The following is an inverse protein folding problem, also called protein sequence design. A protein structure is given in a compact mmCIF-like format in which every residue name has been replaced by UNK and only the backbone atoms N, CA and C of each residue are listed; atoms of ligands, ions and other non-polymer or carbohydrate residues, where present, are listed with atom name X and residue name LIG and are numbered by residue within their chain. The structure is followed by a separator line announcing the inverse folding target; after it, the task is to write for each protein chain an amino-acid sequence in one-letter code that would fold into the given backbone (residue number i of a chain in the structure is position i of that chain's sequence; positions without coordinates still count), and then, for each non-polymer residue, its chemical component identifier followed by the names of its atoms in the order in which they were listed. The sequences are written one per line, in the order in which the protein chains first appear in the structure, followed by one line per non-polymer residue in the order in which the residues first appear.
data_IF_435888079507
#
_entry.id   IF_435888079507
#
_cell.length_a   1.000
_cell.length_b   1.000
_cell.length_c   1.000
_cell.angle_alpha   90.00
_cell.angle_beta   90.00
_cell.angle_gamma   90.00
#
_symmetry.space_group_name_H-M   'P 1'
#
loop_
_entity.id
_entity.type
_entity.pdbx_description
1 polymer ?
#
# COMPACT_ATOMS: atom_id res chain seq x y z
N UNK A 1 119.50 93.02 -0.97
CA UNK A 1 119.01 93.59 0.43
C UNK A 1 117.22 93.96 0.21
N UNK A 2 117.06 94.78 -0.79
CA UNK A 2 116.08 95.48 -1.20
C UNK A 2 114.68 94.21 -1.10
N UNK A 3 115.00 92.91 -1.89
CA UNK A 3 114.12 91.82 -2.09
C UNK A 3 113.83 91.45 -0.40
N UNK A 4 114.97 90.93 0.00
CA UNK A 4 114.89 90.06 0.92
C UNK A 4 114.03 90.81 2.20
N UNK A 5 114.10 92.61 2.40
CA UNK A 5 113.51 93.55 3.40
C UNK A 5 111.53 92.98 2.98
N UNK A 6 111.20 92.94 1.80
CA UNK A 6 110.00 92.66 0.96
C UNK A 6 109.26 91.19 1.24
N UNK A 7 110.16 90.60 1.20
CA UNK A 7 109.46 89.36 1.35
C UNK A 7 109.99 88.89 2.96
N UNK A 8 110.59 89.22 3.59
CA UNK A 8 110.50 89.24 5.27
C UNK A 8 109.08 90.37 5.81
N UNK A 9 108.78 90.85 5.40
CA UNK A 9 107.28 91.73 5.79
C UNK A 9 106.28 91.16 5.00
N UNK A 10 106.40 90.45 4.28
CA UNK A 10 105.40 89.81 3.56
C UNK A 10 104.79 88.33 4.50
N UNK A 11 105.69 87.85 4.90
CA UNK A 11 105.78 86.76 5.90
C UNK A 11 105.94 86.74 7.27
N UNK A 12 105.84 88.14 7.68
CA UNK A 12 105.60 89.00 8.70
C UNK A 12 103.66 89.03 9.34
N UNK A 13 103.61 89.49 7.68
CA UNK A 13 101.82 90.15 7.34
C UNK A 13 101.37 88.41 7.63
N UNK A 14 101.74 87.39 6.83
CA UNK A 14 101.11 86.03 6.73
C UNK A 14 100.91 85.50 7.57
N UNK A 15 101.95 85.42 9.00
CA UNK A 15 102.05 85.20 10.39
C UNK A 15 100.73 85.88 11.15
N UNK A 16 101.08 87.07 11.31
CA UNK A 16 99.68 87.54 11.85
C UNK A 16 98.31 87.29 11.30
N UNK A 17 98.50 87.17 10.19
CA UNK A 17 96.96 86.67 9.60
C UNK A 17 97.08 85.21 10.05
N UNK A 18 97.88 84.14 9.80
CA UNK A 18 97.59 83.06 10.53
C UNK A 18 97.53 82.81 11.66
N UNK A 19 98.34 83.75 12.82
CA UNK A 19 98.07 83.95 14.41
C UNK A 19 96.19 84.01 14.52
N UNK A 20 96.10 85.15 13.95
CA UNK A 20 94.38 85.72 13.85
C UNK A 20 93.85 84.70 13.72
N UNK A 21 93.71 83.94 12.66
CA UNK A 21 93.54 82.73 12.18
C UNK A 21 93.09 81.31 13.12
N UNK A 22 94.13 81.04 13.79
CA UNK A 22 94.53 80.35 15.13
C UNK A 22 93.70 80.43 15.92
N UNK A 23 93.97 81.66 16.62
CA UNK A 23 93.08 82.62 17.83
C UNK A 23 91.40 82.03 17.62
N UNK A 24 90.92 82.52 16.40
CA UNK A 24 89.66 82.58 16.23
C UNK A 24 89.31 80.72 15.90
N UNK A 25 89.54 79.99 15.63
CA UNK A 25 89.59 78.69 15.24
C UNK A 25 89.48 78.13 16.87
N UNK A 26 90.60 78.41 17.86
CA UNK A 26 90.67 77.71 19.18
C UNK A 26 89.64 78.93 20.30
N UNK A 27 88.94 80.13 19.84
CA UNK A 27 87.75 80.34 20.42
C UNK A 27 86.93 79.35 20.13
N UNK A 28 86.87 78.97 18.61
CA UNK A 28 85.79 78.04 18.18
C UNK A 28 85.15 76.90 19.02
N UNK A 29 86.60 76.78 18.90
CA UNK A 29 86.63 74.93 19.63
C UNK A 29 86.32 74.95 20.72
N UNK A 30 86.93 76.01 21.53
CA UNK A 30 86.47 75.79 22.66
C UNK A 30 84.89 76.11 22.80
N UNK A 31 84.41 77.11 22.03
CA UNK A 31 82.58 77.02 22.54
C UNK A 31 82.21 75.83 21.62
N UNK A 32 82.55 75.27 20.72
CA UNK A 32 81.90 74.09 20.61
C UNK A 32 82.31 72.59 21.65
N UNK A 33 83.51 72.70 22.28
CA UNK A 33 83.82 71.85 23.64
C UNK A 33 82.74 71.93 24.84
N UNK A 34 82.56 73.29 25.08
CA UNK A 34 81.36 73.76 25.96
C UNK A 34 80.03 72.72 25.35
N UNK A 35 79.57 73.60 24.67
CA UNK A 35 78.54 72.98 24.04
C UNK A 35 78.53 71.42 24.08
N UNK A 36 79.35 70.71 23.64
CA UNK A 36 79.37 69.62 23.41
C UNK A 36 79.13 68.74 25.08
N UNK A 37 80.14 69.28 25.71
CA UNK A 37 80.07 69.35 27.37
C UNK A 37 78.68 69.07 28.21
N UNK A 38 77.93 70.11 27.58
CA UNK A 38 76.17 70.26 27.76
C UNK A 38 75.97 69.69 27.65
N UNK A 39 75.41 69.41 26.38
CA UNK A 39 74.85 67.94 25.40
C UNK A 39 75.65 66.57 26.44
N UNK A 40 76.42 66.03 26.67
CA UNK A 40 76.91 65.11 27.34
C UNK A 40 76.40 64.91 28.35
N UNK A 41 76.40 66.08 28.77
CA UNK A 41 75.40 66.09 30.71
C UNK A 41 73.86 66.04 30.50
N UNK A 42 73.31 66.44 29.19
CA UNK A 42 71.74 66.53 29.14
C UNK A 42 71.36 64.87 29.18
N UNK A 43 72.06 64.29 27.66
CA UNK A 43 72.31 62.86 27.25
C UNK A 43 72.31 61.99 28.40
N UNK A 44 73.53 62.13 29.63
CA UNK A 44 73.33 61.20 30.72
C UNK A 44 72.21 61.52 31.79
N UNK A 45 71.62 62.46 31.76
CA UNK A 45 70.51 62.67 32.34
C UNK A 45 68.95 62.15 31.59
N UNK A 46 69.16 62.22 30.75
CA UNK A 46 67.91 61.28 29.31
C UNK A 46 68.23 59.87 29.52
N UNK A 47 69.20 59.87 29.28
CA UNK A 47 69.64 58.12 29.62
C UNK A 47 69.16 57.73 31.31
N UNK A 48 69.46 58.16 32.07
CA UNK A 48 69.26 57.55 33.67
C UNK A 48 67.88 57.62 33.49
N UNK A 49 67.42 58.72 33.35
CA UNK A 49 65.55 58.50 33.18
C UNK A 49 65.40 57.85 31.66
N UNK A 50 65.37 57.15 31.26
CA UNK A 50 65.19 56.38 30.45
C UNK A 50 65.19 54.61 31.23
N UNK A 51 66.22 54.70 31.54
CA UNK A 51 66.47 53.25 31.94
C UNK A 51 65.53 53.44 33.39
N UNK A 52 65.06 54.18 33.90
CA UNK A 52 64.49 54.42 35.64
C UNK A 52 63.23 53.87 35.21
N UNK A 53 62.58 54.48 33.95
CA UNK A 53 61.24 54.65 33.90
C UNK A 53 60.87 53.09 32.79
N UNK A 54 61.98 52.40 31.87
CA UNK A 54 61.84 51.20 31.58
C UNK A 54 61.87 49.90 32.53
N UNK A 55 62.83 49.62 33.53
CA UNK A 55 62.34 49.35 34.83
C UNK A 55 61.16 49.08 35.36
N UNK A 56 60.63 50.42 35.63
CA UNK A 56 58.79 50.47 36.35
C UNK A 56 58.19 50.28 35.35
N UNK A 57 58.68 49.92 34.17
CA UNK A 57 57.34 49.48 33.07
C UNK A 57 57.31 47.83 32.95
N UNK A 58 58.66 46.90 33.46
CA UNK A 58 59.07 46.67 33.07
C UNK A 58 58.50 45.70 34.31
N UNK A 59 58.70 46.09 35.74
CA UNK A 59 58.03 45.60 36.89
C UNK A 59 56.17 45.78 36.89
N UNK A 60 55.65 46.53 35.79
CA UNK A 60 53.75 46.61 36.00
C UNK A 60 53.53 45.89 35.08
N UNK A 61 54.19 45.67 34.14
CA UNK A 61 54.02 44.25 33.01
C UNK A 61 53.77 42.83 33.51
N UNK A 62 54.76 42.77 34.50
CA UNK A 62 55.20 41.19 35.40
C UNK A 62 54.23 41.81 36.20
N UNK A 63 53.61 42.42 37.04
CA UNK A 63 52.36 42.24 38.31
C UNK A 63 50.96 42.10 37.15
N UNK A 64 50.62 43.03 35.99
CA UNK A 64 49.38 42.88 35.28
C UNK A 64 49.74 41.45 34.41
N UNK A 65 50.64 40.94 34.33
CA UNK A 65 50.45 39.04 34.46
C UNK A 65 50.03 38.06 35.33
N UNK A 66 50.97 38.42 36.54
CA UNK A 66 49.93 38.34 37.63
C UNK A 66 48.51 38.30 38.12
N UNK A 67 48.30 39.13 38.03
CA UNK A 67 46.71 39.65 38.06
C UNK A 67 45.68 38.98 37.33
N UNK A 68 46.04 38.94 35.93
CA UNK A 68 45.59 38.08 34.62
C UNK A 68 45.25 36.80 34.92
N UNK A 69 46.68 36.13 35.36
CA UNK A 69 46.86 34.91 35.44
C UNK A 69 45.74 34.35 37.02
N UNK A 70 45.73 35.08 37.91
CA UNK A 70 44.93 35.15 39.49
C UNK A 70 43.48 35.65 38.87
N UNK A 71 43.23 36.42 38.04
CA UNK A 71 41.62 36.70 37.38
C UNK A 71 41.06 35.80 36.60
N UNK A 72 42.12 34.87 35.83
CA UNK A 72 41.72 33.70 35.25
C UNK A 72 41.37 32.58 36.08
N UNK A 73 42.44 32.50 37.28
CA UNK A 73 42.52 31.06 38.15
C UNK A 73 41.03 31.51 38.74
N UNK A 74 40.81 32.56 39.29
CA UNK A 74 39.39 32.77 40.22
C UNK A 74 38.23 32.35 39.09
N UNK A 75 38.10 33.04 38.06
CA UNK A 75 36.95 32.44 36.90
C UNK A 75 36.74 31.04 36.91
N UNK A 76 37.66 30.60 36.81
CA UNK A 76 37.95 29.15 36.60
C UNK A 76 37.18 28.68 37.78
N UNK A 77 37.86 28.63 39.26
CA UNK A 77 37.37 28.23 40.38
C UNK A 77 35.89 28.55 40.86
N UNK A 78 35.28 29.95 40.47
CA UNK A 78 34.18 30.45 40.67
C UNK A 78 32.89 29.70 39.30
N UNK A 79 33.58 29.28 38.18
CA UNK A 79 33.22 28.13 37.31
C UNK A 79 32.60 26.81 37.35
N UNK A 80 33.23 26.49 38.23
CA UNK A 80 33.94 25.13 38.27
C UNK A 80 34.50 24.35 37.59
N UNK A 81 34.51 24.80 36.09
CA UNK A 81 35.08 23.83 35.39
C UNK A 81 36.51 25.26 34.46
N UNK A 82 37.16 24.02 33.97
CA UNK A 82 38.49 24.76 32.84
C UNK A 82 38.04 25.02 32.15
N UNK A 83 38.51 26.37 30.93
CA UNK A 83 37.76 26.89 29.26
C UNK A 83 37.93 25.14 29.00
N UNK A 84 38.69 24.77 29.02
CA UNK A 84 39.17 23.29 27.95
C UNK A 84 37.67 22.30 28.03
N UNK A 85 37.16 22.27 29.46
CA UNK A 85 36.05 21.39 29.78
C UNK A 85 34.60 22.17 29.18
N UNK A 86 34.57 23.40 29.37
CA UNK A 86 33.55 24.24 28.93
C UNK A 86 33.27 23.85 27.32
N UNK A 87 34.43 24.34 26.64
CA UNK A 87 34.47 23.69 25.39
C UNK A 87 34.09 22.33 24.41
N UNK A 88 34.56 21.52 25.55
CA UNK A 88 34.32 20.05 25.19
C UNK A 88 32.53 20.07 25.54
N UNK A 89 32.32 20.46 26.57
CA UNK A 89 30.54 20.45 27.26
C UNK A 89 29.33 21.46 26.03
N UNK A 90 30.45 22.03 25.48
CA UNK A 90 29.40 22.87 24.41
C UNK A 90 29.39 22.22 23.23
N UNK A 91 30.62 21.78 22.82
CA UNK A 91 30.62 20.61 21.39
C UNK A 91 29.56 19.48 21.78
N UNK A 92 29.87 18.59 23.07
CA UNK A 92 29.05 17.42 23.69
C UNK A 92 27.32 18.12 22.81
N UNK A 93 27.08 19.30 23.78
CA UNK A 93 25.57 19.69 23.71
C UNK A 93 25.45 19.76 22.18
N UNK A 94 26.47 20.36 21.44
CA UNK A 94 25.54 20.61 19.96
C UNK A 94 25.55 19.49 19.18
N UNK A 95 26.50 18.32 19.29
CA UNK A 95 26.48 17.79 18.59
C UNK A 95 24.95 16.17 19.18
N UNK A 96 24.87 16.85 20.27
CA UNK A 96 23.10 15.82 20.59
C UNK A 96 22.17 16.88 19.87
N UNK A 97 22.63 18.00 20.34
CA UNK A 97 21.34 19.16 19.25
C UNK A 97 21.30 18.68 17.77
N UNK A 98 22.42 18.85 17.32
CA UNK A 98 22.30 18.32 15.94
C UNK A 98 22.10 16.74 15.38
N UNK A 99 22.39 15.96 15.97
CA UNK A 99 21.50 14.62 15.97
C UNK A 99 20.30 14.53 15.86
N UNK A 100 19.50 15.40 16.78
CA UNK A 100 18.27 15.44 16.99
C UNK A 100 17.66 15.86 15.70
N UNK A 101 18.26 17.10 15.09
CA UNK A 101 18.01 17.97 13.83
C UNK A 101 18.18 16.90 13.22
N UNK A 102 19.14 15.99 12.80
CA UNK A 102 18.94 15.02 11.96
C UNK A 102 18.01 13.95 11.66
N UNK A 103 17.81 13.21 12.67
CA UNK A 103 16.51 12.54 13.16
C UNK A 103 15.41 13.32 12.74
N UNK A 104 14.82 14.55 12.62
CA UNK A 104 14.03 14.91 12.26
C UNK A 104 14.07 15.40 10.62
N UNK A 105 14.98 15.59 10.21
CA UNK A 105 15.07 16.15 8.84
C UNK A 105 15.16 14.62 7.84
N UNK A 106 15.94 13.09 8.50
CA UNK A 106 15.77 12.17 8.63
C UNK A 106 14.01 11.40 8.35
N UNK A 107 13.46 11.66 9.23
CA UNK A 107 12.12 11.18 9.17
C UNK A 107 11.22 11.99 8.54
N UNK A 108 11.33 13.12 8.22
CA UNK A 108 10.17 14.12 6.87
C UNK A 108 10.69 13.65 5.59
N UNK A 109 12.04 13.40 5.38
CA UNK A 109 12.10 12.84 4.30
C UNK A 109 11.94 11.34 4.58
N UNK A 110 11.54 10.46 4.98
CA UNK A 110 10.98 9.03 5.63
C UNK A 110 9.37 9.16 5.33
N UNK A 111 8.92 9.96 5.71
CA UNK A 111 7.17 10.41 5.61
C UNK A 111 6.90 10.75 4.37
N UNK A 112 8.06 11.81 3.58
CA UNK A 112 7.51 12.21 2.21
C UNK A 112 7.76 11.17 1.00
N UNK A 113 9.23 10.81 1.37
CA UNK A 113 8.96 9.27 0.56
C UNK A 113 7.69 8.49 0.39
N UNK A 114 7.52 8.33 1.75
CA UNK A 114 5.94 7.14 1.80
C UNK A 114 4.95 8.05 0.97
N UNK A 115 4.54 8.90 1.48
CA UNK A 115 3.38 9.89 0.61
C UNK A 115 3.88 9.57 -0.59
N UNK A 116 4.94 10.28 -1.45
CA UNK A 116 5.14 10.08 -2.51
C UNK A 116 5.24 8.63 -3.46
N UNK A 117 5.64 7.68 -3.21
CA UNK A 117 5.39 5.78 -3.20
C UNK A 117 3.49 5.27 -2.72
N UNK A 118 3.72 5.81 -1.93
CA UNK A 118 1.67 5.39 -2.15
C UNK A 118 0.91 6.37 -3.07
N UNK A 119 0.85 7.38 -3.50
CA UNK A 119 0.63 8.18 -4.83
C UNK A 119 1.00 7.61 -5.71
N UNK A 120 2.29 7.21 -5.55
CA UNK A 120 2.48 6.57 -7.40
C UNK A 120 1.89 5.11 -7.57
N UNK A 121 2.06 4.17 -6.15
CA UNK A 121 1.30 3.26 -5.80
C UNK A 121 0.23 3.29 -6.63
N UNK A 122 -0.84 4.15 -5.87
CA UNK A 122 -2.41 4.42 -6.55
C UNK A 122 -2.86 4.58 -8.13
N UNK A 123 -1.69 5.57 -8.39
CA UNK A 123 -1.76 5.85 -9.84
C UNK A 123 -1.34 5.00 -10.49
N UNK A 124 -0.14 3.79 -10.49
CA UNK A 124 -0.41 2.56 -11.28
C UNK A 124 -1.53 1.60 -11.23
N UNK A 125 -2.04 1.21 -9.77
CA UNK A 125 -3.10 0.31 -9.67
C UNK A 125 -4.45 0.74 -10.32
N UNK A 126 -4.93 2.44 -10.66
CA UNK A 126 -5.55 3.08 -11.46
C UNK A 126 -5.61 2.55 -12.50
N UNK A 127 -4.43 3.06 -13.00
CA UNK A 127 -4.10 2.43 -14.21
C UNK A 127 -3.85 1.65 -15.06
N UNK A 128 -4.12 0.29 -13.98
CA UNK A 128 -4.30 -0.97 -14.58
C UNK A 128 -5.45 -1.62 -14.18
N UNK A 129 -6.17 -1.10 -13.17
CA UNK A 129 -7.61 -1.34 -13.31
C UNK A 129 -8.76 -0.35 -14.37
N UNK A 130 -8.17 0.90 -14.59
CA UNK A 130 -9.15 0.84 -16.06
C UNK A 130 -8.59 0.84 -17.41
N UNK A 131 -7.46 -0.44 -17.60
CA UNK A 131 -7.51 -0.82 -18.55
C UNK A 131 -8.08 -2.34 -18.68
N UNK A 132 -8.79 -2.65 -17.42
CA UNK A 132 -9.16 -4.02 -17.12
C UNK A 132 -10.70 -3.91 -17.45
N UNK A 133 -11.56 -3.33 -17.37
CA UNK A 133 -12.69 -2.74 -17.11
C UNK A 133 -13.58 -3.14 -18.57
N UNK A 134 -13.83 -4.51 -18.51
CA UNK A 134 -14.52 -5.06 -19.54
C UNK A 134 -16.09 -5.44 -18.63
N UNK A 135 -17.11 -5.78 -18.84
CA UNK A 135 -18.40 -6.11 -18.21
C UNK A 135 -18.78 -8.07 -18.41
N UNK A 136 -18.72 -8.47 -17.85
CA UNK A 136 -19.24 -9.84 -17.83
C UNK A 136 -19.79 -10.49 -16.50
N UNK A 137 -21.02 -11.41 -17.13
CA UNK A 137 -22.02 -11.12 -16.09
C UNK A 137 -21.95 -12.97 -15.84
N UNK A 138 -21.52 -13.40 -14.52
CA UNK A 138 -21.52 -14.85 -14.46
C UNK A 138 -22.59 -15.47 -14.11
N UNK A 139 -23.10 -16.22 -14.19
CA UNK A 139 -24.39 -17.14 -14.10
C UNK A 139 -24.15 -18.00 -12.34
N UNK A 140 -25.18 -17.83 -11.82
CA UNK A 140 -25.07 -18.57 -10.32
C UNK A 140 -25.28 -20.08 -10.25
N UNK A 141 -24.77 -20.60 -8.97
CA UNK A 141 -24.17 -21.96 -8.56
C UNK A 141 -25.26 -23.41 -8.78
N UNK A 142 -26.30 -22.90 -9.41
CA UNK A 142 -27.63 -23.85 -9.19
C UNK A 142 -27.84 -23.71 -10.92
N UNK A 143 -27.76 -24.90 -11.29
CA UNK A 143 -28.19 -25.77 -13.04
C UNK A 143 -29.58 -25.63 -12.93
N UNK A 144 -30.74 -24.72 -13.34
CA UNK A 144 -31.68 -25.48 -13.40
C UNK A 144 -31.81 -25.39 -14.43
N UNK A 145 -32.76 -26.55 -14.94
CA UNK A 145 -33.06 -26.96 -16.41
C UNK A 145 -35.03 -27.19 -16.64
N UNK A 146 -35.46 -26.00 -17.15
CA UNK A 146 -36.57 -25.74 -18.27
C UNK A 146 -37.38 -27.01 -18.57
N UNK A 147 -38.47 -27.72 -17.87
CA UNK A 147 -38.77 -28.86 -18.44
C UNK A 147 -40.43 -27.98 -19.97
N UNK A 148 -40.31 -29.07 -20.77
CA UNK A 148 -41.16 -28.05 -21.68
C UNK A 148 -42.80 -28.74 -21.20
N UNK A 149 -43.02 -29.61 -20.21
CA UNK A 149 -44.27 -29.66 -19.59
C UNK A 149 -44.17 -31.22 -18.77
N UNK A 150 -45.25 -31.23 -17.86
CA UNK A 150 -45.09 -32.02 -16.52
C UNK A 150 -45.14 -33.61 -17.01
N UNK A 151 -45.72 -33.85 -18.29
CA UNK A 151 -45.25 -34.92 -18.84
C UNK A 151 -43.96 -35.60 -19.13
N UNK A 152 -42.95 -34.30 -19.38
CA UNK A 152 -41.63 -34.68 -19.47
C UNK A 152 -41.11 -34.95 -18.00
N UNK A 153 -41.80 -34.57 -17.18
CA UNK A 153 -41.12 -34.60 -15.06
C UNK A 153 -41.53 -36.16 -15.47
N UNK A 154 -42.49 -36.77 -15.40
CA UNK A 154 -43.08 -38.11 -15.34
C UNK A 154 -41.99 -39.09 -16.15
N UNK A 155 -41.52 -38.57 -17.34
CA UNK A 155 -40.79 -39.88 -18.42
C UNK A 155 -39.03 -39.56 -17.33
N UNK A 156 -39.02 -38.33 -17.02
CA UNK A 156 -37.34 -38.48 -16.46
C UNK A 156 -37.66 -39.16 -15.35
N UNK A 157 -38.56 -39.13 -14.33
CA UNK A 157 -38.74 -39.79 -13.07
C UNK A 157 -38.79 -41.67 -13.85
N UNK A 158 -39.57 -41.66 -14.64
CA UNK A 158 -40.12 -43.47 -15.29
C UNK A 158 -40.51 -44.09 -14.23
N UNK A 159 -40.83 -45.40 -14.54
CA UNK A 159 -41.88 -46.29 -13.51
C UNK A 159 -40.69 -46.82 -12.87
N UNK A 160 -41.33 -46.66 -11.75
CA UNK A 160 -40.80 -46.95 -10.31
C UNK A 160 -39.76 -45.88 -9.79
N UNK A 161 -39.36 -44.78 -10.64
CA UNK A 161 -38.28 -44.42 -10.46
C UNK A 161 -36.95 -44.91 -11.41
N UNK A 162 -37.34 -45.44 -12.06
CA UNK A 162 -36.02 -46.67 -12.77
C UNK A 162 -35.30 -45.37 -13.79
N UNK A 163 -35.91 -44.55 -14.10
CA UNK A 163 -35.01 -43.47 -15.04
C UNK A 163 -34.43 -42.31 -14.25
N UNK A 164 -34.74 -41.59 -13.16
CA UNK A 164 -34.24 -41.07 -12.49
C UNK A 164 -32.64 -41.72 -11.99
N UNK A 165 -33.30 -42.91 -11.06
CA UNK A 165 -31.77 -44.04 -10.75
C UNK A 165 -30.77 -44.09 -11.65
N UNK A 166 -31.08 -44.45 -13.06
CA UNK A 166 -29.99 -44.86 -14.11
C UNK A 166 -29.40 -43.32 -14.16
N UNK A 167 -29.97 -42.21 -14.28
CA UNK A 167 -29.54 -40.79 -14.70
C UNK A 167 -28.50 -40.75 -12.82
N UNK A 168 -29.18 -40.81 -12.20
CA UNK A 168 -28.46 -40.63 -10.62
C UNK A 168 -26.79 -41.53 -11.06
N UNK A 169 -27.05 -42.83 -11.05
CA UNK A 169 -26.02 -43.97 -11.39
C UNK A 169 -25.30 -43.27 -12.60
N UNK A 170 -25.59 -43.39 -13.33
CA UNK A 170 -24.71 -42.89 -14.95
C UNK A 170 -23.93 -41.58 -14.55
N UNK A 171 -24.63 -40.38 -14.03
CA UNK A 171 -23.95 -39.41 -14.07
C UNK A 171 -22.79 -38.99 -12.26
N UNK A 172 -23.97 -39.39 -11.97
CA UNK A 172 -22.92 -39.61 -10.45
C UNK A 172 -24.13 -38.25 -9.52
N UNK A 173 -24.97 -37.32 -10.19
CA UNK A 173 -25.52 -36.38 -9.66
C UNK A 173 -27.10 -36.06 -9.26
N UNK A 174 -27.30 -36.07 -8.31
CA UNK A 174 -28.82 -36.49 -7.76
C UNK A 174 -29.40 -35.30 -8.19
N UNK A 175 -30.39 -35.97 -8.53
CA UNK A 175 -31.58 -35.44 -9.87
C UNK A 175 -32.99 -35.04 -8.70
N UNK A 176 -33.18 -33.63 -8.47
CA UNK A 176 -34.00 -33.09 -7.51
C UNK A 176 -35.26 -32.77 -7.99
N UNK A 177 -36.46 -33.72 -7.77
CA UNK A 177 -37.77 -32.69 -8.30
C UNK A 177 -38.70 -32.89 -7.05
N UNK A 178 -38.93 -31.17 -7.33
CA UNK A 178 -39.68 -30.92 -5.66
C UNK A 178 -41.03 -30.11 -6.67
N UNK A 179 -41.88 -29.91 -5.70
CA UNK A 179 -43.03 -28.93 -6.02
C UNK A 179 -42.97 -27.78 -7.17
N UNK A 180 -41.87 -27.16 -7.44
CA UNK A 180 -41.74 -26.18 -8.45
C UNK A 180 -42.48 -27.09 -10.10
N UNK A 181 -43.20 -26.30 -10.25
CA UNK A 181 -43.57 -26.40 -12.26
C UNK A 181 -42.64 -26.49 -13.69
N UNK A 182 -43.02 -27.01 -13.66
CA UNK A 182 -41.44 -27.11 -15.09
C UNK A 182 -40.27 -26.73 -14.85
N UNK A 183 -39.79 -27.76 -14.07
CA UNK A 183 -38.21 -27.66 -13.53
C UNK A 183 -38.03 -28.50 -12.71
N UNK A 184 -36.41 -28.49 -12.98
CA UNK A 184 -35.95 -29.77 -12.46
C UNK A 184 -34.12 -28.93 -12.11
N UNK A 185 -33.65 -29.58 -11.03
CA UNK A 185 -32.74 -29.48 -10.38
C UNK A 185 -31.81 -30.16 -9.99
N UNK A 186 -30.85 -29.55 -10.54
CA UNK A 186 -29.37 -30.83 -10.65
C UNK A 186 -28.22 -30.65 -9.61
N UNK A 187 -28.14 -31.66 -8.11
CA UNK A 187 -27.48 -31.29 -7.33
C UNK A 187 -26.51 -32.29 -7.17
N UNK A 188 -25.06 -31.57 -6.88
CA UNK A 188 -23.91 -32.51 -6.37
C UNK A 188 -22.36 -31.73 -6.73
N UNK A 189 -21.75 -31.86 -6.14
CA UNK A 189 -20.41 -30.94 -5.76
C UNK A 189 -19.58 -30.92 -7.18
N UNK A 190 -19.33 -32.09 -7.88
CA UNK A 190 -18.61 -32.24 -8.95
C UNK A 190 -19.34 -30.69 -10.10
N UNK A 191 -18.43 -30.25 -10.81
CA UNK A 191 -18.93 -29.32 -11.71
C UNK A 191 -18.92 -29.43 -12.62
N UNK A 192 -18.32 -30.28 -13.19
CA UNK A 192 -17.89 -30.98 -14.34
C UNK A 192 -18.90 -32.26 -14.94
N UNK A 193 -19.60 -33.04 -13.45
CA UNK A 193 -20.62 -34.16 -13.77
C UNK A 193 -21.43 -33.24 -13.88
N UNK A 194 -22.19 -31.91 -12.96
CA UNK A 194 -23.28 -31.58 -12.97
C UNK A 194 -23.49 -30.84 -14.15
N UNK A 195 -22.57 -30.03 -14.48
CA UNK A 195 -22.47 -29.38 -16.52
C UNK A 195 -22.71 -30.82 -17.18
N UNK A 196 -21.99 -31.82 -17.49
CA UNK A 196 -22.60 -32.94 -17.81
C UNK A 196 -24.18 -33.58 -18.02
N UNK A 197 -24.30 -33.67 -16.64
CA UNK A 197 -25.95 -34.03 -16.26
C UNK A 197 -26.38 -33.53 -17.15
N UNK A 198 -26.29 -31.83 -16.87
CA UNK A 198 -26.88 -30.79 -17.48
C UNK A 198 -27.52 -30.88 -18.90
N UNK A 199 -26.15 -30.86 -19.85
CA UNK A 199 -26.48 -31.32 -21.08
C UNK A 199 -26.84 -32.36 -21.38
N UNK A 200 -26.81 -33.80 -20.93
CA UNK A 200 -27.56 -34.90 -20.64
C UNK A 200 -28.79 -34.87 -20.58
N UNK A 201 -29.46 -34.36 -19.86
CA UNK A 201 -30.90 -34.27 -19.82
C UNK A 201 -31.36 -33.12 -21.04
N UNK A 202 -31.01 -32.29 -20.96
CA UNK A 202 -31.36 -31.39 -22.08
C UNK A 202 -31.37 -32.16 -23.44
N UNK A 203 -30.43 -32.58 -24.04
CA UNK A 203 -30.44 -33.86 -24.71
C UNK A 203 -31.18 -34.47 -25.08
N UNK A 204 -31.34 -35.64 -23.99
CA UNK A 204 -32.26 -36.37 -23.11
C UNK A 204 -33.90 -35.94 -23.39
N UNK A 205 -34.62 -34.45 -23.29
CA UNK A 205 -35.62 -34.00 -23.32
C UNK A 205 -35.55 -33.64 -24.49
N UNK A 206 -34.56 -32.57 -25.67
CA UNK A 206 -35.04 -32.44 -26.74
C UNK A 206 -34.84 -33.93 -27.56
N UNK A 207 -34.30 -34.94 -27.39
CA UNK A 207 -34.63 -36.57 -28.21
C UNK A 207 -36.36 -36.84 -27.60
N UNK A 208 -36.68 -36.44 -26.79
CA UNK A 208 -38.06 -37.42 -26.01
C UNK A 208 -37.88 -38.77 -25.45
N UNK A 209 -36.73 -39.16 -25.60
CA UNK A 209 -36.62 -40.68 -25.36
C UNK A 209 -35.56 -40.80 -23.87
N UNK A 210 -35.97 -41.43 -22.81
CA UNK A 210 -35.32 -41.56 -21.54
C UNK A 210 -35.35 -43.05 -21.09
N UNK A 211 -34.83 -43.67 -21.26
CA UNK A 211 -34.56 -44.80 -20.90
C UNK A 211 -33.16 -45.43 -20.31
N UNK A 212 -32.45 -46.25 -19.58
CA UNK A 212 -31.08 -46.23 -18.74
C UNK A 212 -30.49 -46.26 -20.10
N UNK A 213 -30.06 -47.11 -21.01
CA UNK A 213 -29.60 -47.42 -22.39
C UNK A 213 -29.32 -45.73 -22.71
N UNK A 214 -30.13 -44.83 -23.52
CA UNK A 214 -30.23 -44.07 -23.93
C UNK A 214 -29.39 -42.74 -23.05
N UNK A 215 -29.81 -43.03 -21.77
CA UNK A 215 -28.92 -42.20 -21.01
C UNK A 215 -27.89 -42.37 -21.18
N UNK A 216 -27.26 -43.38 -20.53
CA UNK A 216 -25.66 -44.00 -20.73
C UNK A 216 -25.18 -43.32 -22.23
N UNK A 217 -25.66 -43.88 -23.62
CA UNK A 217 -25.50 -43.57 -24.42
C UNK A 217 -24.97 -42.03 -24.59
N UNK A 218 -25.97 -41.19 -24.52
CA UNK A 218 -26.22 -39.90 -24.21
C UNK A 218 -24.70 -38.95 -23.63
N UNK A 219 -24.75 -39.60 -22.26
CA UNK A 219 -24.03 -39.11 -21.24
C UNK A 219 -22.37 -39.56 -21.74
N UNK A 220 -22.05 -40.48 -22.06
CA UNK A 220 -20.77 -40.82 -22.64
C UNK A 220 -20.16 -39.90 -24.10
N UNK A 221 -21.39 -39.45 -24.94
CA UNK A 221 -21.36 -38.65 -26.00
C UNK A 221 -20.73 -37.48 -25.11
N UNK A 222 -21.62 -36.72 -24.47
CA UNK A 222 -21.36 -35.37 -23.66
C UNK A 222 -19.85 -35.16 -23.02
N UNK A 223 -19.74 -36.23 -22.15
CA UNK A 223 -18.19 -36.17 -21.67
C UNK A 223 -17.13 -36.36 -22.46
N UNK A 224 -17.68 -37.00 -23.23
CA UNK A 224 -16.32 -36.80 -24.55
C UNK A 224 -16.10 -35.57 -25.49
N UNK A 225 -17.40 -34.77 -25.86
CA UNK A 225 -17.39 -33.55 -26.43
C UNK A 225 -16.68 -32.51 -25.15
N UNK A 226 -17.29 -32.75 -23.86
CA UNK A 226 -16.65 -31.90 -22.65
C UNK A 226 -15.27 -31.81 -22.52
N UNK A 227 -14.81 -33.12 -22.73
CA UNK A 227 -13.36 -33.05 -22.74
C UNK A 227 -12.39 -32.74 -23.77
N UNK A 228 -13.32 -32.48 -24.65
CA UNK A 228 -12.63 -31.31 -25.49
C UNK A 228 -12.58 -29.97 -25.50
N UNK A 229 -14.17 -29.56 -25.28
CA UNK A 229 -14.17 -28.65 -24.81
C UNK A 229 -13.53 -27.93 -23.10
N UNK A 230 -13.29 -28.51 -22.31
CA UNK A 230 -12.23 -27.88 -21.68
C UNK A 230 -10.94 -28.09 -21.94
N UNK A 231 -10.15 -28.85 -22.66
CA UNK A 231 -9.21 -29.18 -23.11
C UNK A 231 -9.16 -27.62 -23.67
N UNK A 232 -9.34 -27.11 -25.35
CA UNK A 232 -9.99 -26.08 -25.64
C UNK A 232 -9.41 -24.44 -25.12
N UNK A 233 -10.73 -24.63 -24.14
CA UNK A 233 -10.92 -23.98 -22.90
C UNK A 233 -9.70 -23.05 -22.22
N UNK A 234 -8.93 -24.55 -21.83
CA UNK A 234 -7.87 -24.41 -21.52
C UNK A 234 -6.18 -23.98 -21.99
N UNK A 235 -6.35 -24.37 -23.69
CA UNK A 235 -5.53 -24.00 -24.51
C UNK A 235 -5.69 -22.09 -24.86
N UNK A 236 -7.23 -21.90 -24.80
CA UNK A 236 -7.21 -20.59 -25.06
C UNK A 236 -6.58 -19.59 -23.57
N UNK A 237 -7.00 -19.78 -22.73
CA UNK A 237 -7.17 -19.25 -21.52
C UNK A 237 -5.55 -19.11 -21.21
N UNK A 238 -4.73 -20.03 -21.57
CA UNK A 238 -3.39 -20.30 -21.90
C UNK A 238 -2.55 -19.20 -22.64
N UNK A 239 -3.02 -19.06 -24.52
CA UNK A 239 -3.01 -18.09 -25.39
C UNK A 239 -3.21 -17.17 -24.67
N UNK A 240 -4.03 -16.22 -24.17
CA UNK A 240 -4.88 -15.28 -23.68
C UNK A 240 -4.22 -14.31 -22.79
N UNK A 241 -3.81 -15.05 -21.62
CA UNK A 241 -2.35 -15.12 -20.83
C UNK A 241 -1.38 -15.02 -21.62
N UNK A 242 -1.10 -15.51 -22.90
CA UNK A 242 0.37 -15.28 -23.24
C UNK A 242 1.28 -16.20 -22.15
N UNK A 243 0.93 -17.38 -21.68
CA UNK A 243 1.48 -18.78 -21.46
C UNK A 243 1.68 -19.59 -22.21
N UNK A 244 1.58 -19.66 -23.57
CA UNK A 244 1.74 -20.95 -24.72
C UNK A 244 2.29 -22.27 -24.22
N UNK A 245 2.83 -22.25 -23.33
CA UNK A 245 3.88 -23.20 -22.79
C UNK A 245 4.06 -23.98 -21.68
N UNK A 246 2.97 -25.04 -21.83
CA UNK A 246 2.14 -25.31 -20.57
C UNK A 246 1.71 -26.89 -20.95
N UNK A 247 1.95 -27.54 -19.90
CA UNK A 247 2.27 -29.40 -19.88
C UNK A 247 0.51 -29.32 -20.10
N UNK A 248 0.37 -30.75 -21.13
CA UNK A 248 -1.32 -31.10 -21.10
C UNK A 248 -1.74 -30.95 -20.41
N UNK A 249 -1.36 -31.96 -18.90
CA UNK A 249 -2.41 -31.95 -17.75
C UNK A 249 -2.08 -30.95 -17.21
N UNK A 250 -1.79 -29.32 -17.30
CA UNK A 250 -2.14 -28.40 -16.75
C UNK A 250 -3.53 -27.72 -17.85
N UNK A 251 -3.29 -27.57 -18.98
CA UNK A 251 -4.02 -27.36 -19.89
C UNK A 251 -5.68 -28.15 -19.61
N UNK A 252 -5.23 -29.11 -19.18
CA UNK A 252 -6.60 -29.90 -18.75
C UNK A 252 -7.69 -29.45 -17.50
N UNK A 253 -6.67 -29.34 -16.28
CA UNK A 253 -6.74 -28.86 -15.09
C UNK A 253 -7.47 -27.29 -15.17
N UNK A 254 -6.44 -26.29 -15.56
CA UNK A 254 -7.24 -25.05 -16.31
C UNK A 254 -8.63 -25.16 -16.86
N UNK A 255 -9.16 -25.84 -18.03
CA UNK A 255 -10.19 -25.82 -18.89
C UNK A 255 -11.34 -26.17 -17.85
N UNK A 256 -10.34 -27.25 -16.60
CA UNK A 256 -11.90 -27.30 -15.65
C UNK A 256 -12.76 -26.63 -14.55
N UNK A 257 -11.84 -25.71 -14.27
CA UNK A 257 -11.65 -23.93 -13.98
C UNK A 257 -13.02 -23.15 -14.82
N UNK A 258 -12.99 -23.20 -16.18
CA UNK A 258 -14.58 -22.97 -16.59
C UNK A 258 -15.70 -23.33 -16.31
N UNK A 259 -16.25 -24.62 -15.31
CA UNK A 259 -17.03 -24.92 -15.25
C UNK A 259 -17.28 -24.41 -13.56
N UNK A 260 -16.09 -24.06 -12.84
CA UNK A 260 -15.41 -23.78 -11.45
C UNK A 260 -16.19 -21.97 -11.28
N UNK A 261 -17.26 -21.59 -10.04
CA UNK A 261 -17.34 -20.79 -9.98
C UNK A 261 -16.92 -20.47 -7.96
N UNK A 262 -16.09 -19.30 -7.76
CA UNK A 262 -16.05 -18.98 -6.77
C UNK A 262 -16.05 -17.44 -6.68
N UNK A 263 -17.22 -16.79 -5.23
CA UNK A 263 -17.49 -15.90 -4.86
C UNK A 263 -18.37 -15.20 -6.39
N UNK A 264 -19.22 -16.08 -6.74
CA UNK A 264 -19.90 -15.35 -8.33
C UNK A 264 -19.09 -15.03 -9.22
N UNK A 265 -18.02 -15.12 -9.27
CA UNK A 265 -17.16 -15.23 -10.27
C UNK A 265 -16.61 -16.76 -11.09
N UNK A 266 -16.82 -16.82 -12.35
CA UNK A 266 -15.46 -17.96 -13.07
C UNK A 266 -14.29 -17.64 -12.59
N UNK A 267 -13.74 -19.34 -12.46
CA UNK A 267 -12.70 -19.11 -11.52
C UNK A 267 -11.32 -19.14 -12.84
N UNK A 268 -11.61 -19.91 -14.35
CA UNK A 268 -10.54 -19.50 -15.26
C UNK A 268 -11.04 -18.18 -15.56
N UNK A 269 -11.54 -17.42 -15.83
CA UNK A 269 -11.59 -15.53 -16.49
C UNK A 269 -10.95 -15.10 -15.22
N UNK A 270 -10.99 -15.49 -13.97
CA UNK A 270 -10.47 -14.86 -12.67
C UNK A 270 -8.65 -14.70 -13.05
N UNK A 271 -8.33 -16.59 -13.43
CA UNK A 271 -6.67 -16.68 -13.47
C UNK A 271 -6.03 -15.89 -14.64
N UNK A 272 -7.34 -15.32 -15.76
CA UNK A 272 -6.44 -15.10 -16.67
C UNK A 272 -6.36 -13.63 -16.78
N UNK A 273 -7.29 -13.21 -15.76
CA UNK A 273 -7.10 -11.67 -15.68
C UNK A 273 -6.10 -11.26 -14.37
N UNK A 274 -6.13 -12.61 -13.37
CA UNK A 274 -5.18 -11.87 -12.73
C UNK A 274 -3.78 -12.21 -13.12
N UNK A 275 -3.59 -13.22 -14.20
CA UNK A 275 -2.03 -12.97 -15.10
C UNK A 275 -2.08 -11.80 -15.74
N UNK A 276 -3.68 -11.10 -16.27
CA UNK A 276 -3.04 -10.33 -17.04
C UNK A 276 -2.67 -8.91 -15.86
N UNK A 277 -3.15 -8.81 -14.88
CA UNK A 277 -2.86 -7.90 -13.96
C UNK A 277 -1.19 -8.17 -13.51
N UNK A 278 -1.38 -8.86 -13.29
CA UNK A 278 0.09 -9.41 -12.83
C UNK A 278 1.01 -9.25 -13.75
N UNK A 279 0.52 -8.67 -15.00
CA UNK A 279 1.67 -8.70 -15.80
C UNK A 279 1.87 -7.17 -16.08
N UNK A 280 1.04 -6.97 -16.12
CA UNK A 280 0.83 -4.81 -16.15
C UNK A 280 1.75 -4.42 -15.15
N UNK A 281 1.29 -5.30 -13.67
CA UNK A 281 2.09 -4.67 -12.42
C UNK A 281 3.81 -4.53 -12.31
N UNK A 282 4.00 -6.09 -13.22
CA UNK A 282 5.91 -6.30 -13.04
C UNK A 282 6.01 -5.61 -13.99
N UNK A 283 5.35 -5.25 -15.29
CA UNK A 283 6.31 -4.43 -16.45
C UNK A 283 6.72 -2.86 -15.55
N UNK A 284 5.62 -2.55 -15.34
CA UNK A 284 5.92 -1.07 -14.41
C UNK A 284 6.79 -0.87 -13.70
N UNK A 285 6.51 -2.46 -12.30
CA UNK A 285 7.66 -2.41 -11.43
C UNK A 285 9.38 -3.06 -11.90
N UNK A 286 9.38 -3.37 -12.71
CA UNK A 286 10.97 -4.10 -13.11
C UNK A 286 10.76 -5.73 -12.86
N UNK A 287 10.20 -6.13 -12.25
CA UNK A 287 9.79 -7.18 -11.92
C UNK A 287 9.73 -8.05 -12.87
N UNK A 288 10.10 -9.74 -12.93
CA UNK A 288 9.89 -10.56 -13.64
C UNK A 288 8.56 -11.27 -14.31
N UNK A 289 8.16 -10.37 -15.53
CA UNK A 289 7.12 -10.96 -16.11
C UNK A 289 6.94 -11.87 -16.52
N UNK A 290 7.54 -12.73 -16.98
CA UNK A 290 7.18 -14.61 -17.35
C UNK A 290 6.62 -15.29 -15.52
N UNK A 291 7.55 -14.84 -15.12
CA UNK A 291 6.55 -16.03 -13.67
C UNK A 291 5.63 -14.44 -12.79
N UNK A 292 5.71 -13.90 -13.33
CA UNK A 292 4.07 -12.85 -12.49
C UNK A 292 2.85 -13.45 -13.76
N UNK A 293 3.23 -13.59 -15.40
CA UNK A 293 2.31 -14.14 -16.08
C UNK A 293 1.61 -15.32 -15.60
N UNK A 294 2.43 -16.54 -15.44
CA UNK A 294 3.01 -17.85 -15.31
C UNK A 294 1.85 -18.25 -14.18
N UNK A 295 2.24 -17.67 -12.86
CA UNK A 295 2.02 -17.39 -11.93
C UNK A 295 0.58 -17.23 -11.39
N UNK A 296 0.14 -15.94 -11.94
CA UNK A 296 -1.25 -15.44 -12.08
C UNK A 296 -1.78 -16.52 -12.69
N UNK A 297 -1.99 -16.64 -13.83
CA UNK A 297 -2.64 -17.99 -14.47
C UNK A 297 -2.67 -19.79 -13.70
N UNK A 298 -2.03 -19.50 -12.76
CA UNK A 298 -1.89 -21.19 -12.16
C UNK A 298 -1.90 -21.00 -10.71
N UNK A 299 -2.34 -19.81 -10.22
CA UNK A 299 -2.52 -19.41 -8.78
C UNK A 299 -3.44 -20.14 -8.00
N UNK A 300 -4.81 -20.43 -8.70
CA UNK A 300 -6.17 -21.11 -8.49
C UNK A 300 -6.02 -22.43 -9.01
N UNK A 301 -5.09 -22.96 -9.64
CA UNK A 301 -5.21 -24.15 -10.55
C UNK A 301 -5.62 -25.37 -9.32
N UNK A 302 -5.90 -25.55 -8.14
CA UNK A 302 -6.30 -26.35 -7.58
C UNK A 302 -7.69 -26.55 -7.27
N UNK A 303 -8.40 -25.43 -7.47
CA UNK A 303 -9.58 -25.51 -7.27
C UNK A 303 -10.66 -26.15 -8.69
N UNK A 304 -9.49 -27.07 -9.43
CA UNK A 304 -10.34 -27.73 -10.20
C UNK A 304 -10.21 -29.31 -9.72
N UNK A 305 -9.53 -29.45 -8.89
CA UNK A 305 -9.49 -30.84 -7.73
C UNK A 305 -9.45 -30.75 -6.61
N UNK A 306 -10.32 -29.41 -5.80
CA UNK A 306 -9.88 -29.35 -4.94
C UNK A 306 -11.13 -30.52 -3.61
N UNK A 307 -12.14 -30.81 -4.46
CA UNK A 307 -12.74 -31.87 -4.05
C UNK A 307 -12.95 -32.98 -3.57
N UNK A 308 -11.17 -33.67 -4.70
CA UNK A 308 -11.28 -35.13 -4.97
C UNK A 308 -9.82 -35.64 -3.38
N UNK A 309 -9.36 -34.45 -3.19
CA UNK A 309 -7.85 -34.58 -2.29
C UNK A 309 -8.46 -33.87 -1.25
N UNK A 310 -7.85 -34.10 0.13
CA UNK A 310 -7.55 -33.80 1.64
C UNK A 310 -6.46 -32.50 1.12
N UNK A 311 -7.21 -31.09 1.49
CA UNK A 311 -5.62 -29.64 1.50
C UNK A 311 -6.65 -28.39 1.50
N UNK A 312 -5.71 -27.51 1.32
CA UNK A 312 -5.77 -26.41 0.67
C UNK A 312 -5.40 -26.16 -0.64
N UNK A 313 -6.67 -25.82 -1.56
CA UNK A 313 -6.10 -25.70 -3.39
C UNK A 313 -5.04 -24.95 -3.57
N UNK A 314 -4.25 -24.41 -2.42
CA UNK A 314 -3.16 -24.00 -3.19
C UNK A 314 -2.15 -25.03 -2.67
N UNK A 315 -2.10 -25.68 -1.62
CA UNK A 315 -1.62 -27.30 -1.55
C UNK A 315 -1.26 -28.01 -2.70
N UNK A 316 -2.93 -28.62 -3.06
CA UNK A 316 -2.87 -29.33 -4.24
C UNK A 316 -2.57 -28.88 -5.80
N UNK A 317 -2.71 -27.57 -5.40
CA UNK A 317 -2.20 -26.50 -7.07
C UNK A 317 -0.61 -26.84 -6.68
N UNK A 318 -0.07 -26.22 -5.60
CA UNK A 318 1.40 -26.76 -5.84
C UNK A 318 1.93 -27.75 -5.65
N UNK A 319 1.46 -29.09 -4.91
CA UNK A 319 1.36 -30.40 -5.74
C UNK A 319 2.00 -30.75 -7.10
N UNK A 320 0.60 -30.53 -8.11
CA UNK A 320 0.58 -31.03 -9.51
C UNK A 320 1.49 -30.28 -9.60
N UNK A 321 2.01 -28.60 -10.07
CA UNK A 321 2.68 -27.66 -10.60
C UNK A 321 4.05 -28.36 -10.29
N UNK A 322 4.29 -29.21 -9.41
CA UNK A 322 5.51 -29.77 -8.72
C UNK A 322 5.97 -31.21 -9.55
N UNK A 323 4.72 -31.53 -9.76
CA UNK A 323 4.62 -32.73 -10.51
C UNK A 323 5.08 -32.81 -11.97
N UNK A 324 4.35 -31.49 -12.52
CA UNK A 324 4.77 -31.12 -14.15
C UNK A 324 6.13 -30.41 -13.88
N UNK A 325 6.93 -30.01 -13.64
CA UNK A 325 8.09 -29.95 -13.69
C UNK A 325 8.32 -28.04 -13.83
N UNK A 326 7.06 -27.64 -12.83
CA UNK A 326 7.33 -26.34 -13.07
C UNK A 326 8.18 -25.30 -12.04
N UNK A 327 8.80 -23.93 -12.39
CA UNK A 327 9.86 -23.57 -11.80
C UNK A 327 9.56 -23.12 -10.19
N UNK A 328 10.81 -23.54 -9.58
CA UNK A 328 10.44 -22.97 -7.77
C UNK A 328 10.39 -21.50 -7.92
N UNK A 329 10.50 -20.44 -8.64
CA UNK A 329 9.98 -19.14 -8.83
C UNK A 329 8.03 -19.03 -9.10
N UNK A 330 7.52 -20.02 -9.81
CA UNK A 330 6.12 -19.81 -10.26
C UNK A 330 5.48 -20.73 -9.17
N UNK A 331 6.21 -21.60 -8.24
CA UNK A 331 5.63 -22.24 -7.37
C UNK A 331 5.16 -21.02 -6.18
N UNK A 332 6.72 -20.73 -5.62
CA UNK A 332 6.75 -19.99 -4.38
C UNK A 332 5.62 -18.84 -4.50
N UNK A 333 4.98 -18.29 -5.57
CA UNK A 333 4.59 -17.25 -5.72
C UNK A 333 3.05 -17.74 -6.03
N UNK A 334 3.00 -18.64 -6.68
CA UNK A 334 1.37 -19.44 -6.36
C UNK A 334 1.36 -20.16 -4.83
N UNK A 335 2.41 -20.44 -4.16
CA UNK A 335 2.37 -21.23 -2.84
C UNK A 335 1.98 -19.91 -1.70
N UNK A 336 2.68 -18.41 -1.94
CA UNK A 336 2.61 -17.68 -1.06
C UNK A 336 1.46 -16.82 -1.36
N UNK A 337 0.30 -16.87 -2.47
CA UNK A 337 -0.43 -16.51 -2.69
C UNK A 337 -1.78 -15.66 -1.75
N UNK A 338 -1.56 -16.69 -0.80
CA UNK A 338 -2.91 -16.37 0.41
C UNK A 338 -2.09 -16.33 1.93
N UNK A 339 -0.91 -16.18 1.57
CA UNK A 339 -0.04 -15.60 2.88
C UNK A 339 0.60 -17.21 3.80
N UNK A 340 -0.09 -18.52 3.26
CA UNK A 340 0.70 -19.64 3.48
C UNK A 340 2.09 -19.72 4.00
N UNK A 341 2.48 -18.99 3.04
CA UNK A 341 4.16 -18.90 3.40
C UNK A 341 4.26 -17.50 3.13
N UNK A 342 5.25 -16.88 3.38
CA UNK A 342 6.01 -15.60 3.67
C UNK A 342 6.10 -15.25 2.36
N UNK A 343 5.94 -14.26 1.78
CA UNK A 343 6.20 -13.90 -0.22
C UNK A 343 7.84 -13.21 0.17
N UNK A 344 8.58 -14.21 -0.39
CA UNK A 344 10.11 -13.48 0.08
C UNK A 344 10.30 -12.97 -1.31
N UNK A 345 9.62 -12.98 -2.61
CA UNK A 345 9.96 -12.47 -3.92
C UNK A 345 8.67 -11.22 -4.42
N UNK A 346 8.91 -10.53 -5.13
CA UNK A 346 8.44 -9.56 -5.48
C UNK A 346 7.26 -9.89 -6.53
N UNK A 347 7.63 -10.91 -7.17
CA UNK A 347 6.71 -11.87 -7.67
C UNK A 347 5.22 -11.99 -6.95
N UNK A 348 5.87 -12.79 -5.96
CA UNK A 348 4.81 -12.98 -5.27
C UNK A 348 3.94 -12.54 -4.17
N UNK A 349 4.30 -11.24 -4.34
CA UNK A 349 3.48 -9.99 -3.90
C UNK A 349 2.72 -9.35 -4.90
N UNK A 350 3.03 -9.71 -6.11
CA UNK A 350 2.10 -8.97 -7.44
C UNK A 350 0.80 -9.77 -7.50
N UNK A 351 1.07 -11.49 -7.44
CA UNK A 351 0.07 -12.29 -7.63
C UNK A 351 -0.66 -12.02 -6.32
N UNK A 352 -0.87 -11.89 -5.19
CA UNK A 352 -1.79 -11.34 -4.40
C UNK A 352 -2.03 -9.97 -4.32
N UNK A 353 -1.92 -9.15 -5.11
CA UNK A 353 -2.28 -7.75 -5.73
C UNK A 353 -3.07 -8.24 -6.30
N UNK A 354 -2.68 -9.06 -7.54
CA UNK A 354 -3.62 -9.14 -8.66
C UNK A 354 -4.82 -9.77 -8.12
N UNK A 355 -4.73 -10.98 -7.25
CA UNK A 355 -6.00 -11.30 -6.80
C UNK A 355 -6.89 -10.94 -6.26
N UNK A 356 -6.29 -9.89 -5.29
CA UNK A 356 -7.02 -9.01 -4.58
C UNK A 356 -7.81 -8.22 -5.44
N UNK A 357 -7.04 -7.54 -6.22
CA UNK A 357 -7.73 -6.56 -7.60
C UNK A 357 -8.65 -6.92 -8.01
N UNK A 358 -8.27 -8.13 -8.55
CA UNK A 358 -9.59 -9.29 -8.86
C UNK A 358 -10.66 -9.35 -8.42
N UNK A 359 -10.27 -10.15 -6.98
CA UNK A 359 -11.48 -10.01 -6.68
C UNK A 359 -12.47 -9.15 -5.93
N UNK A 360 -12.02 -7.60 -5.52
CA UNK A 360 -12.38 -6.51 -5.20
C UNK A 360 -13.09 -6.06 -5.79
N UNK A 361 -13.29 -6.05 -7.07
CA UNK A 361 -14.25 -5.05 -8.52
C UNK A 361 -15.54 -4.85 -8.28
N UNK A 362 -16.17 -3.95 -8.10
CA UNK A 362 -17.59 -3.90 -8.42
C UNK A 362 -18.00 -4.58 -9.06
N UNK A 363 -19.17 -5.29 -8.78
CA UNK A 363 -19.94 -6.35 -9.74
C UNK A 363 -19.26 -7.81 -9.54
N UNK A 364 -18.04 -8.15 -8.90
CA UNK A 364 -17.41 -9.44 -9.01
C UNK A 364 -17.76 -10.09 -7.88
N UNK A 365 -18.16 -8.97 -6.69
CA UNK A 365 -18.91 -9.77 -5.61
C UNK A 365 -20.05 -9.34 -5.44
N UNK A 366 -21.01 -9.88 -6.18
CA UNK A 366 -22.58 -9.54 -6.07
C UNK A 366 -22.61 -10.08 -4.38
N UNK A 367 -23.09 -8.99 -3.66
CA UNK A 367 -23.37 -9.59 -1.83
C UNK A 367 -24.93 -10.77 -3.15
N UNK A 368 -24.15 -12.26 -2.02
CA UNK A 368 -25.41 -13.14 -2.56
C UNK A 368 -26.66 -12.68 -2.24
N UNK A 369 -27.45 -12.72 -3.16
CA UNK A 369 -29.09 -12.40 -3.21
C UNK A 369 -29.49 -12.50 -1.68
N UNK A 370 -29.09 -14.06 -1.16
CA UNK A 370 -29.05 -14.55 -0.09
C UNK A 370 -28.50 -13.61 1.37
N UNK A 371 -27.67 -13.20 1.12
CA UNK A 371 -27.21 -12.05 2.50
C UNK A 371 -27.77 -10.86 1.88
N UNK A 372 -28.02 -10.14 0.99
CA UNK A 372 -28.86 -9.27 0.96
C UNK A 372 -30.16 -8.96 0.98
N UNK A 373 -30.99 -10.25 0.87
CA UNK A 373 -32.49 -10.62 1.47
C UNK A 373 -32.13 -10.67 3.14
N UNK A 374 -31.36 -11.22 3.87
CA UNK A 374 -30.81 -11.39 5.21
C UNK A 374 -30.92 -10.07 5.73
N UNK A 375 -30.55 -9.68 5.35
CA UNK A 375 -30.13 -7.98 5.46
C UNK A 375 -31.49 -6.93 5.31
N UNK A 376 -32.13 -7.96 4.42
CA UNK A 376 -33.76 -6.74 4.19
C UNK A 376 -34.59 -7.72 5.54
N UNK A 377 -34.70 -9.05 5.78
CA UNK A 377 -34.96 -9.52 6.41
C UNK A 377 -34.42 -8.78 7.68
N UNK A 378 -33.54 -8.89 8.06
CA UNK A 378 -33.55 -8.37 9.73
C UNK A 378 -33.66 -7.14 9.68
N UNK A 379 -33.26 -5.80 8.72
CA UNK A 379 -34.10 -4.36 8.76
C UNK A 379 -35.53 -4.22 9.23
N UNK A 380 -36.46 -5.18 8.37
CA UNK A 380 -37.73 -5.64 8.82
C UNK A 380 -38.13 -6.52 10.02
N UNK A 381 -37.46 -7.55 10.35
CA UNK A 381 -37.54 -7.81 12.09
C UNK A 381 -37.19 -7.04 12.99
N UNK A 382 -36.45 -5.99 12.45
CA UNK A 382 -35.94 -4.98 13.91
C UNK A 382 -36.88 -4.28 13.64
N UNK A 383 -37.86 -3.49 12.69
CA UNK A 383 -38.73 -2.76 13.09
C UNK A 383 -40.29 -3.32 13.19
N UNK A 384 -40.60 -4.57 13.03
CA UNK A 384 -41.38 -5.30 13.38
C UNK A 384 -41.75 -5.61 15.08
N UNK A 385 -40.25 -5.56 15.40
CA UNK A 385 -40.32 -6.10 17.03
C UNK A 385 -40.87 -4.53 17.91
N UNK A 386 -41.06 -3.53 17.31
CA UNK A 386 -41.60 -2.17 17.98
C UNK A 386 -43.31 -2.36 18.10
N UNK A 387 -43.72 -2.45 19.36
CA UNK A 387 -45.10 -2.50 19.30
C UNK A 387 -45.81 -1.46 18.74
N UNK A 388 -46.89 -1.61 18.18
CA UNK A 388 -47.95 -0.70 17.38
C UNK A 388 -47.60 -0.48 15.89
N UNK A 389 -46.00 -1.48 15.09
CA UNK A 389 -45.97 -1.51 13.58
C UNK A 389 -47.13 -3.02 13.23
N UNK A 390 -47.96 -2.53 11.98
CA UNK A 390 -48.57 -3.19 11.51
C UNK A 390 -47.49 -4.04 10.61
N UNK A 391 -47.08 -3.43 9.63
CA UNK A 391 -45.99 -3.67 8.32
C UNK A 391 -44.47 -2.78 8.55
N UNK A 392 -43.58 -3.46 7.85
CA UNK A 392 -42.69 -3.03 7.51
C UNK A 392 -41.90 -3.22 6.09
N UNK A 393 -41.60 -2.15 5.17
CA UNK A 393 -41.06 -2.64 3.83
C UNK A 393 -39.79 -1.89 3.79
N UNK A 394 -38.34 -2.94 3.61
CA UNK A 394 -37.44 -2.19 2.85
C UNK A 394 -37.45 -1.77 1.49
N UNK A 395 -37.26 -0.83 1.24
CA UNK A 395 -37.52 -0.35 0.29
C UNK A 395 -35.82 0.20 -0.57
N UNK A 396 -35.97 0.90 -1.89
CA UNK A 396 -34.84 1.81 -2.66
C UNK A 396 -33.06 0.74 -2.32
N UNK A 397 -33.77 -0.80 -2.86
CA UNK A 397 -32.50 -1.51 -1.71
C UNK A 397 -31.89 -1.60 -0.08
N UNK A 398 -32.67 -1.33 0.08
CA UNK A 398 -32.58 -1.27 2.12
C UNK A 398 -32.29 0.44 2.52
N UNK A 399 -32.17 1.34 1.52
CA UNK A 399 -31.77 2.53 1.74
C UNK A 399 -32.86 3.18 2.20
N UNK A 400 -33.90 2.22 2.50
CA UNK A 400 -35.69 3.22 2.62
C UNK A 400 -36.08 2.38 3.64
N UNK A 401 -36.53 2.66 4.84
CA UNK A 401 -37.47 1.54 5.61
C UNK A 401 -38.74 2.46 5.80
N UNK A 402 -39.96 1.74 5.33
CA UNK A 402 -41.25 2.07 5.46
C UNK A 402 -41.92 1.41 6.50
N UNK A 403 -42.49 2.06 7.42
CA UNK A 403 -43.29 1.90 8.77
C UNK A 403 -44.37 1.91 8.48
N UNK A 404 -45.30 0.75 8.50
CA UNK A 404 -46.80 1.45 8.71
C UNK A 404 -47.19 0.81 9.89
N UNK A 405 -47.90 1.98 10.42
CA UNK A 405 -48.42 1.54 12.07
C UNK A 405 -49.77 1.65 12.54
N UNK A 406 -50.47 1.27 13.35
CA UNK A 406 -51.74 0.95 13.76
C UNK A 406 -52.16 2.38 13.76
N UNK A 407 -53.04 3.30 13.20
CA UNK A 407 -53.36 4.98 14.10
C UNK A 407 -53.94 4.79 15.38
N UNK A 408 -55.00 3.62 15.81
CA UNK A 408 -55.53 3.51 16.90
C UNK A 408 -54.23 3.46 18.05
N UNK A 409 -53.26 2.46 18.00
CA UNK A 409 -52.42 2.62 18.63
C UNK A 409 -51.04 3.34 18.99
N UNK A 410 -50.87 4.11 17.68
CA UNK A 410 -49.72 4.99 17.69
C UNK A 410 -50.07 6.09 17.40
N UNK A 411 -49.93 7.24 18.09
CA UNK A 411 -50.18 8.83 17.51
C UNK A 411 -49.11 9.87 17.02
N UNK A 412 -49.44 10.83 16.42
CA UNK A 412 -47.86 11.38 15.58
C UNK A 412 -47.11 11.52 16.40
N UNK A 413 -46.90 11.89 17.80
CA UNK A 413 -45.45 12.07 18.53
C UNK A 413 -45.22 10.72 18.29
N UNK A 414 -46.14 9.87 18.91
CA UNK A 414 -45.39 8.09 18.78
C UNK A 414 -44.45 7.91 17.85
N UNK A 415 -45.14 7.75 16.60
CA UNK A 415 -44.85 7.82 15.52
C UNK A 415 -43.38 8.50 14.94
N UNK A 416 -42.99 9.63 15.41
CA UNK A 416 -41.47 10.52 15.35
C UNK A 416 -41.03 9.58 15.80
N UNK A 417 -40.99 9.47 17.41
CA UNK A 417 -40.56 8.81 18.33
C UNK A 417 -39.77 6.85 17.67
N UNK A 418 -41.25 6.57 17.18
CA UNK A 418 -40.53 5.01 17.14
C UNK A 418 -39.55 5.16 15.78
N UNK A 419 -39.89 6.12 14.59
CA UNK A 419 -38.95 6.53 13.75
C UNK A 419 -37.55 6.76 14.29
N UNK A 420 -37.37 7.56 15.38
CA UNK A 420 -35.83 7.56 15.85
C UNK A 420 -35.42 6.27 16.69
N UNK A 421 -36.20 5.65 17.56
CA UNK A 421 -36.16 4.48 17.87
C UNK A 421 -35.70 3.41 16.74
N UNK A 422 -36.30 3.31 16.23
CA UNK A 422 -35.77 2.05 15.03
C UNK A 422 -34.82 2.58 13.93
N UNK A 423 -34.19 3.86 13.98
CA UNK A 423 -32.94 4.46 13.19
C UNK A 423 -31.74 4.18 14.11
N UNK A 424 -32.17 4.23 15.41
CA UNK A 424 -30.77 4.13 16.77
C UNK A 424 -30.64 2.56 16.70
N UNK A 425 -31.82 2.23 16.75
CA UNK A 425 -31.56 0.25 16.70
C UNK A 425 -30.75 -0.43 15.80
N UNK A 426 -31.10 0.39 14.20
CA UNK A 426 -30.51 -0.07 13.09
C UNK A 426 -29.02 0.37 12.60
N UNK A 427 -28.60 1.47 13.78
CA UNK A 427 -27.15 1.61 13.56
C UNK A 427 -26.65 0.95 14.13
N UNK A 428 -27.19 0.69 15.55
CA UNK A 428 -26.69 -0.42 16.63
C UNK A 428 -26.65 -1.87 16.13
N UNK A 429 -27.54 -2.35 15.42
CA UNK A 429 -26.98 -3.65 15.03
C UNK A 429 -27.05 -3.84 13.99
N UNK A 430 -27.06 -2.77 12.75
CA UNK A 430 -26.89 -3.42 11.57
C UNK A 430 -25.84 -2.58 11.12
N UNK A 431 -24.74 -2.97 10.73
CA UNK A 431 -23.65 -2.15 9.79
C UNK A 431 -23.53 -2.36 8.37
N UNK A 432 -24.36 -0.82 8.44
CA UNK A 432 -24.83 -0.33 6.84
C UNK A 432 -24.04 0.41 5.97
N UNK A 433 -23.40 0.38 4.68
CA UNK A 433 -22.74 1.31 4.13
C UNK A 433 -23.81 2.53 3.68
N UNK A 434 -23.38 3.73 4.39
CA UNK A 434 -24.33 4.55 3.94
C UNK A 434 -25.41 5.38 4.92
N UNK A 435 -26.31 5.91 4.25
CA UNK A 435 -27.91 6.55 5.61
C UNK A 435 -28.91 5.33 4.75
N UNK A 436 -29.42 5.10 6.08
CA UNK A 436 -30.95 4.09 5.82
C UNK A 436 -31.94 5.72 6.08
N UNK A 437 -33.00 6.04 5.69
CA UNK A 437 -34.37 6.72 5.36
C UNK A 437 -35.72 5.99 6.57
N UNK A 438 -35.45 6.03 7.03
CA UNK A 438 -36.78 5.43 8.07
C UNK A 438 -38.16 6.27 7.81
N UNK A 439 -39.04 5.94 7.91
CA UNK A 439 -40.41 6.45 7.20
C UNK A 439 -41.48 5.82 7.86
N UNK A 440 -42.01 6.43 9.17
CA UNK A 440 -43.10 5.74 9.57
C UNK A 440 -44.40 6.59 8.79
N UNK A 441 -45.31 5.36 8.40
CA UNK A 441 -46.62 6.02 7.79
C UNK A 441 -48.15 5.46 8.57
N UNK A 442 -48.56 6.45 8.96
CA UNK A 442 -49.82 6.16 9.29
C UNK A 442 -50.88 6.76 8.87
N UNK A 443 -51.61 5.60 8.25
CA UNK A 443 -52.99 5.65 7.24
C UNK A 443 -53.84 5.42 8.02
N UNK A 444 -55.42 5.92 8.07
CA UNK A 444 -56.42 6.02 8.03
C UNK A 444 -57.43 5.95 6.99
N UNK A 445 -57.97 4.93 6.32
CA UNK A 445 -58.46 4.87 5.17
C UNK A 445 -60.33 4.76 5.96
N UNK A 446 -61.02 5.91 5.49
CA UNK A 446 -62.45 5.48 5.40
C UNK A 446 -63.28 5.55 4.22
N UNK A 447 -63.88 5.04 3.53
CA UNK A 447 -64.79 5.11 2.49
C UNK A 447 -66.34 4.80 2.62
N UNK A 448 -66.89 5.52 1.83
CA UNK A 448 -68.78 5.62 2.29
C UNK A 448 -68.97 5.78 0.80
N UNK A 449 -70.53 4.73 0.17
CA UNK A 449 -70.70 4.40 -1.42
C UNK A 449 -71.85 5.57 -0.49
N UNK A 450 -72.03 6.64 -1.77
CA UNK A 450 -72.79 7.20 -2.05
C UNK A 450 -73.99 6.18 -2.75
N UNK A 451 -74.90 6.79 -2.93
CA UNK A 451 -76.37 6.03 -3.38
C UNK A 451 -77.13 7.06 -4.74
#
# INVERSE_FOLDING_TARGET
KKAFDKEAKETRQELIQLEKQLANLEDTLDRRSSQYDEKEKEIEKRTRQIESRTKALDLQEEELKKLLEKERAQLENIAGITEAQARELLLENLDKEMQREQALVINRYVEETKETCKRRARDILVSTIQRIASEEVSETTISTVPLPSDDMKGRIIGREGRNIRAFETVTGINLIIDDTPEAVVLSGFDPIRREAARQTLERLIADGRIHPGRIEEIHHKVMREMDETIKQAGEHAAMDAGVPALSPEIIRLMGRLKYRTSYGQNVLDHSVEVSRIATMLSEELGANTEVAKRAGLLHDIGKAIDWEMEGSHVQIGVQHLKRSKETEAVLHAVEAHHNDVEPTTTEAVLIQIADAVSAARPGARRETLETYLKRLESLEQIANSFKGVEKTFAISAGRELRIVVEPMEIDDIGAAKLARDVSQRIEDEVQYPGQIKVTVVRETRTSEYAR
#
